data_IF_463757265634
#
_entry.id   IF_463757265634
#
_cell.length_a   1.000
_cell.length_b   1.000
_cell.length_c   1.000
_cell.angle_alpha   90.00
_cell.angle_beta   90.00
_cell.angle_gamma   90.00
#
_symmetry.space_group_name_H-M   'P 1'
#
loop_
_entity.id
_entity.type
_entity.pdbx_description
1 polymer ?
#
# COMPACT_ATOMS: atom_id res chain seq x y z
N UNK A 1 17.60 -37.75 -1.27
CA UNK A 1 17.75 -36.43 -1.90
C UNK A 1 16.86 -36.07 -2.01
N UNK A 2 15.73 -34.73 -2.13
CA UNK A 2 15.21 -33.96 -2.76
C UNK A 2 15.23 -32.61 -1.79
N UNK A 3 15.50 -31.56 -2.12
CA UNK A 3 16.13 -30.36 -1.69
C UNK A 3 14.73 -29.82 -0.74
N UNK A 4 14.79 -29.88 0.10
CA UNK A 4 13.99 -28.79 1.30
C UNK A 4 13.84 -27.87 0.53
N UNK A 5 12.52 -27.08 -0.20
CA UNK A 5 12.08 -25.85 0.03
C UNK A 5 12.98 -24.56 0.89
N UNK A 6 13.88 -24.23 0.38
CA UNK A 6 14.04 -22.71 1.21
C UNK A 6 13.04 -21.83 1.45
N UNK A 7 11.88 -22.24 2.41
CA UNK A 7 11.04 -20.81 2.17
C UNK A 7 11.59 -20.02 2.38
N UNK A 8 12.17 -18.99 2.13
CA UNK A 8 12.41 -17.29 2.12
C UNK A 8 11.56 -17.06 3.31
N UNK A 9 12.73 -16.50 4.39
CA UNK A 9 11.75 -15.64 5.96
C UNK A 9 10.76 -14.70 5.59
N UNK A 10 11.05 -14.12 4.29
CA UNK A 10 9.99 -13.18 4.10
C UNK A 10 9.19 -13.83 3.84
N UNK A 11 8.81 -15.05 3.16
CA UNK A 11 6.91 -15.61 2.47
C UNK A 11 6.83 -16.12 3.87
N UNK A 12 7.30 -16.74 4.87
CA UNK A 12 6.69 -17.30 6.28
C UNK A 12 5.78 -16.11 6.95
N UNK A 13 6.92 -14.39 6.86
CA UNK A 13 6.33 -13.28 7.30
C UNK A 13 5.28 -12.83 6.40
N UNK A 14 5.50 -12.97 4.87
CA UNK A 14 3.73 -12.43 4.21
C UNK A 14 3.03 -13.51 4.66
N UNK A 15 3.21 -14.71 4.66
CA UNK A 15 1.85 -15.99 4.84
C UNK A 15 1.38 -15.51 6.55
N UNK A 16 1.92 -14.91 7.32
CA UNK A 16 1.51 -14.99 8.44
C UNK A 16 1.08 -13.32 8.93
N UNK A 17 0.80 -12.21 7.26
CA UNK A 17 0.24 -11.18 7.47
C UNK A 17 1.43 -10.00 8.58
N UNK A 18 1.97 -10.44 8.35
CA UNK A 18 3.06 -9.79 9.13
C UNK A 18 4.12 -8.48 8.57
N UNK A 19 3.91 -8.71 7.31
CA UNK A 19 4.38 -7.98 6.21
C UNK A 19 3.93 -7.24 4.63
N UNK A 20 4.10 -6.50 4.80
CA UNK A 20 3.23 -6.02 3.25
C UNK A 20 4.14 -6.15 2.17
N UNK A 21 3.74 -5.94 0.65
CA UNK A 21 4.63 -5.31 -0.35
C UNK A 21 4.02 -3.88 -0.65
N UNK A 22 4.73 -2.98 -1.06
CA UNK A 22 4.48 -1.81 -1.26
C UNK A 22 5.25 -1.41 -3.00
N UNK A 23 4.32 -0.92 -3.91
CA UNK A 23 4.81 -0.59 -5.10
C UNK A 23 5.11 1.26 -4.65
N UNK A 24 6.76 0.96 -5.14
CA UNK A 24 7.71 2.10 -4.70
C UNK A 24 7.38 3.17 -5.86
N UNK A 25 6.98 3.19 -6.58
CA UNK A 25 6.76 3.97 -7.77
C UNK A 25 8.01 4.42 -9.35
N UNK A 26 8.86 3.48 -8.84
CA UNK A 26 9.79 3.33 -9.66
C UNK A 26 9.98 2.76 -10.68
N UNK A 27 9.23 2.37 -11.84
CA UNK A 27 8.39 1.59 -12.70
C UNK A 27 7.69 0.66 -12.00
N UNK A 28 7.51 -0.30 -12.99
CA UNK A 28 6.21 -1.54 -12.74
C UNK A 28 6.74 -2.31 -11.88
N UNK A 29 8.04 -2.36 -11.28
CA UNK A 29 8.55 -3.94 -10.92
C UNK A 29 9.15 -3.54 -9.59
N UNK A 30 8.80 -2.09 -9.20
CA UNK A 30 9.91 -2.02 -8.25
C UNK A 30 9.18 -1.55 -6.55
N UNK A 31 8.73 -2.94 -5.76
CA UNK A 31 8.20 -3.47 -4.67
C UNK A 31 9.29 -3.03 -3.39
N UNK A 32 8.79 -2.79 -2.67
CA UNK A 32 9.32 -2.82 -1.27
C UNK A 32 8.37 -3.42 -0.35
N UNK A 33 9.66 -3.97 0.33
CA UNK A 33 8.28 -5.09 1.92
C UNK A 33 8.56 -4.11 3.16
N UNK A 34 7.56 -4.19 3.74
CA UNK A 34 7.14 -3.43 5.31
C UNK A 34 6.61 -4.21 6.22
N UNK A 35 6.93 -3.81 7.82
CA UNK A 35 5.88 -4.60 8.54
C UNK A 35 4.44 -3.83 8.16
N UNK A 36 3.45 -4.50 8.61
CA UNK A 36 2.21 -3.83 8.76
C UNK A 36 2.14 -2.64 9.73
N UNK A 37 2.66 -2.96 11.34
CA UNK A 37 2.89 -2.39 11.88
C UNK A 37 3.04 -1.27 11.85
N UNK A 38 4.34 -1.10 11.59
CA UNK A 38 5.10 0.01 10.73
C UNK A 38 4.56 0.58 9.98
N UNK A 39 4.03 -0.07 8.79
CA UNK A 39 3.35 0.74 7.57
C UNK A 39 1.95 1.64 8.52
N UNK A 40 1.41 1.26 9.49
CA UNK A 40 0.27 1.34 9.69
C UNK A 40 0.67 2.90 10.68
N UNK A 41 1.66 2.78 11.81
CA UNK A 41 2.20 4.15 12.30
C UNK A 41 2.28 4.74 11.66
N UNK A 42 3.46 4.52 10.48
CA UNK A 42 3.68 5.82 9.96
C UNK A 42 2.58 6.34 8.79
N UNK A 43 1.84 5.78 8.20
CA UNK A 43 0.46 6.02 7.50
C UNK A 43 -0.21 7.15 8.34
N UNK A 44 -0.96 6.67 9.75
CA UNK A 44 -1.41 7.17 10.80
C UNK A 44 -1.26 8.41 11.43
N UNK A 45 1.23 8.66 11.16
CA UNK A 45 1.62 9.57 11.89
C UNK A 45 1.17 10.47 10.86
N UNK A 46 1.80 10.30 9.47
CA UNK A 46 1.87 11.43 8.10
C UNK A 46 0.12 11.96 7.99
N UNK A 47 -0.82 11.50 8.80
CA UNK A 47 -2.28 12.42 7.96
C UNK A 47 -2.99 12.91 9.58
N UNK A 48 -2.14 12.69 10.59
CA UNK A 48 -3.00 12.96 12.11
C UNK A 48 -3.12 14.66 11.28
N UNK A 49 -4.18 14.84 12.03
CA UNK A 49 -4.69 16.37 11.95
C UNK A 49 -5.21 16.95 10.99
N UNK A 50 -5.20 15.82 9.60
CA UNK A 50 -5.40 16.57 8.24
C UNK A 50 -7.03 15.57 8.08
N UNK A 51 -7.86 16.54 6.99
CA UNK A 51 -8.99 16.63 6.92
C UNK A 51 -9.50 14.75 6.01
N UNK A 52 -8.52 14.47 5.75
CA UNK A 52 -8.48 12.73 5.46
C UNK A 52 -8.05 11.92 6.41
N UNK A 53 -7.85 12.27 7.66
CA UNK A 53 -7.48 11.39 8.60
C UNK A 53 -8.60 10.08 8.84
N UNK A 54 -9.89 10.67 8.99
CA UNK A 54 -11.12 9.21 9.46
C UNK A 54 -11.07 8.32 8.24
N UNK A 55 -10.59 9.00 6.93
CA UNK A 55 -10.66 7.91 5.86
C UNK A 55 -9.48 6.92 5.27
N UNK A 56 -8.69 7.61 5.87
CA UNK A 56 -7.16 6.88 5.55
C UNK A 56 -6.72 6.04 6.49
N UNK A 57 -7.47 6.35 8.18
CA UNK A 57 -7.64 5.30 9.19
C UNK A 57 -8.16 4.04 8.88
N UNK A 58 -9.43 4.30 8.42
CA UNK A 58 -10.49 3.37 7.85
C UNK A 58 -10.38 2.28 7.09
N UNK A 59 -9.52 2.86 6.06
CA UNK A 59 -8.39 2.19 5.12
C UNK A 59 -7.49 1.32 5.39
N UNK A 60 -6.77 1.97 6.08
CA UNK A 60 -5.71 1.20 6.76
C UNK A 60 -6.30 0.11 7.74
N UNK A 61 -6.94 0.23 8.65
CA UNK A 61 -7.70 -0.73 9.60
C UNK A 61 -8.91 -1.67 9.18
N UNK A 62 -8.97 -1.59 7.73
CA UNK A 62 -10.19 -2.37 7.15
C UNK A 62 -9.58 -3.04 6.16
N UNK A 63 -8.77 -2.58 5.29
CA UNK A 63 -8.40 -3.39 3.81
C UNK A 63 -7.05 -3.50 4.42
N UNK A 64 -6.01 -2.74 4.51
CA UNK A 64 -4.41 -3.06 4.32
C UNK A 64 -4.40 -3.92 5.66
N UNK A 65 -4.87 -4.21 6.57
CA UNK A 65 -4.51 -4.97 7.84
C UNK A 65 -5.13 -6.76 7.14
N UNK A 66 -6.17 -6.60 6.97
CA UNK A 66 -7.37 -7.86 6.28
C UNK A 66 -6.36 -8.00 5.04
N UNK A 67 -5.91 -7.19 4.33
CA UNK A 67 -5.85 -7.46 2.50
C UNK A 67 -4.41 -8.06 2.70
N UNK A 68 -3.83 -9.01 2.47
CA UNK A 68 -2.55 -9.13 2.02
C UNK A 68 -1.79 -8.82 0.82
N UNK A 69 -3.03 -8.93 -0.25
CA UNK A 69 -2.73 -8.80 -1.57
C UNK A 69 -1.94 -7.70 -1.90
N UNK A 70 -1.26 -7.24 -2.74
CA UNK A 70 -0.50 -6.42 -3.54
C UNK A 70 -0.98 -4.95 -4.41
N UNK A 71 -2.17 -5.62 -5.04
CA UNK A 71 -3.38 -5.12 -5.30
C UNK A 71 -4.41 -4.71 -5.21
N UNK A 72 -5.45 -3.89 -5.07
CA UNK A 72 -6.89 -3.78 -4.87
C UNK A 72 -7.60 -3.47 -5.59
N UNK A 73 -8.50 -4.19 -6.00
CA UNK A 73 -9.56 -4.51 -7.08
C UNK A 73 -10.48 -3.73 -6.79
N UNK A 74 -11.23 -2.95 -8.00
CA UNK A 74 -12.71 -2.15 -7.45
C UNK A 74 -13.51 -2.94 -6.49
N UNK A 75 -13.82 -4.23 -7.29
CA UNK A 75 -14.46 -5.29 -6.64
C UNK A 75 -14.64 -4.95 -5.34
N UNK A 76 -13.99 -5.08 -5.15
CA UNK A 76 -13.49 -5.86 -3.66
C UNK A 76 -13.40 -4.12 -2.59
N UNK A 77 -12.83 -3.31 -3.39
CA UNK A 77 -13.16 -1.85 -2.38
C UNK A 77 -14.30 -1.76 -2.39
N UNK A 78 -15.03 -2.00 -3.68
CA UNK A 78 -16.63 -1.39 -3.10
C UNK A 78 -17.52 -2.13 -1.85
N UNK A 79 -16.80 -4.02 -2.04
CA UNK A 79 -17.44 -3.94 -0.85
C UNK A 79 -17.41 -3.87 0.47
N UNK A 80 -15.86 -3.99 0.74
CA UNK A 80 -15.63 -2.97 1.46
C UNK A 80 -15.92 -1.15 1.92
N UNK A 81 -17.08 -0.99 1.42
CA UNK A 81 -17.39 0.36 1.42
C UNK A 81 -16.63 1.30 1.00
N UNK A 82 -15.55 1.21 0.08
CA UNK A 82 -14.62 2.03 -0.63
C UNK A 82 -15.52 2.40 -1.95
N UNK A 83 -15.90 3.70 -1.80
CA UNK A 83 -16.40 4.44 -2.91
C UNK A 83 -15.71 5.14 -4.16
N UNK A 84 -16.08 5.28 -5.45
CA UNK A 84 -15.18 5.96 -5.87
C UNK A 84 -14.71 7.32 -5.65
N UNK A 85 -15.31 8.44 -5.01
CA UNK A 85 -14.78 9.65 -4.12
C UNK A 85 -13.82 9.12 -3.14
N UNK A 86 -13.70 7.52 -2.09
CA UNK A 86 -12.95 7.39 -1.50
C UNK A 86 -11.71 7.20 -2.46
N UNK A 87 -11.53 6.51 -3.08
CA UNK A 87 -9.98 5.61 -4.21
C UNK A 87 -9.46 7.00 -4.39
N UNK A 88 -10.43 8.08 -4.94
CA UNK A 88 -10.11 9.60 -5.66
C UNK A 88 -8.87 9.97 -4.01
N UNK A 89 -9.42 9.94 -3.26
CA UNK A 89 -9.01 11.10 -2.30
C UNK A 89 -7.60 9.81 -1.47
N UNK A 90 -7.71 8.67 -1.33
CA UNK A 90 -6.83 7.28 -1.54
C UNK A 90 -5.48 7.81 -2.03
N UNK A 91 -6.07 7.70 -3.70
CA UNK A 91 -4.84 7.75 -4.75
C UNK A 91 -4.33 9.54 -4.77
N UNK A 92 -5.07 10.59 -4.00
CA UNK A 92 -4.81 11.88 -3.94
C UNK A 92 -3.43 11.95 -2.44
N UNK A 93 -3.92 10.81 -1.70
CA UNK A 93 -2.81 10.91 -0.40
C UNK A 93 -1.78 10.11 -0.31
N UNK A 94 -1.65 9.54 -1.49
CA UNK A 94 -0.30 8.83 -2.36
C UNK A 94 -0.49 7.29 -1.55
N UNK A 95 -1.46 6.71 -1.10
CA UNK A 95 -1.85 5.00 -0.50
C UNK A 95 -2.02 4.49 -2.06
N UNK A 96 -2.37 4.39 -2.93
CA UNK A 96 -2.82 3.95 -3.94
C UNK A 96 -1.99 4.43 -5.11
N UNK A 97 -1.67 3.68 -5.62
CA UNK A 97 -1.08 4.16 -7.32
C UNK A 97 -1.82 3.06 -8.38
N UNK A 98 -2.23 3.97 -9.33
CA UNK A 98 -3.54 3.39 -10.65
C UNK A 98 -2.40 2.52 -11.09
N UNK A 99 -2.65 1.28 -11.35
CA UNK A 99 -2.30 0.28 -11.85
C UNK A 99 -2.84 -0.10 -13.29
N UNK A 100 -4.14 -0.57 -13.30
CA UNK A 100 -5.09 -0.52 -14.57
C UNK A 100 -6.41 0.16 -13.81
N UNK A 101 -7.19 0.30 -15.43
CA UNK A 101 -8.82 0.54 -15.03
C UNK A 101 -9.50 -0.58 -13.97
N UNK A 102 -10.02 0.00 -12.63
CA UNK A 102 -10.45 -0.09 -11.93
C UNK A 102 -9.26 -0.91 -10.81
N UNK A 103 -7.79 -0.89 -10.77
CA UNK A 103 -7.05 -1.64 -10.01
C UNK A 103 -5.94 -0.63 -9.66
N UNK A 104 -5.83 -1.28 -8.25
CA UNK A 104 -4.76 0.27 -7.72
C UNK A 104 -3.28 -1.23 -6.98
N UNK A 105 -1.89 -0.72 -6.81
CA UNK A 105 -0.92 -0.89 -6.02
C UNK A 105 -1.43 -0.11 -4.54
N UNK A 106 -1.06 -0.74 -3.45
CA UNK A 106 -0.73 -0.13 -2.30
C UNK A 106 0.65 0.66 -2.52
N UNK A 107 0.33 1.85 -1.86
CA UNK A 107 1.81 2.83 -2.05
C UNK A 107 1.98 3.07 -0.20
N UNK A 108 3.19 3.88 -0.40
CA UNK A 108 3.63 4.53 0.80
C UNK A 108 3.20 6.22 0.35
N UNK A 109 2.20 6.87 1.27
CA UNK A 109 2.27 8.29 1.13
C UNK A 109 3.19 9.08 0.85
N UNK A 110 3.25 9.82 -0.07
CA UNK A 110 4.48 10.94 -0.16
C UNK A 110 5.73 10.20 -1.10
N UNK A 111 5.97 9.15 -1.00
CA UNK A 111 6.75 8.48 -1.88
C UNK A 111 6.51 8.15 -2.90
N UNK A 112 6.19 8.32 -3.72
CA UNK A 112 5.13 9.03 -5.33
C UNK A 112 5.94 10.24 -5.57
N UNK A 113 5.85 11.28 -4.56
CA UNK A 113 6.38 12.42 -4.85
C UNK A 113 7.74 12.35 -4.34
N UNK A 114 8.58 11.97 -3.67
CA UNK A 114 9.90 11.93 -3.65
C UNK A 114 10.57 11.24 -4.46
N UNK A 115 9.99 9.87 -4.91
CA UNK A 115 10.53 9.13 -6.25
C UNK A 115 10.18 10.03 -7.38
N UNK A 116 9.49 10.89 -7.59
CA UNK A 116 8.97 11.73 -8.53
C UNK A 116 10.08 13.00 -8.51
N UNK A 117 10.11 13.70 -7.70
CA UNK A 117 11.39 14.86 -7.26
C UNK A 117 12.80 14.25 -7.37
N UNK A 118 13.13 12.56 -6.80
CA UNK A 118 14.25 12.33 -7.36
C UNK A 118 14.46 11.96 -8.82
N UNK A 119 13.75 11.17 -9.39
CA UNK A 119 13.71 11.14 -11.07
C UNK A 119 13.77 12.74 -11.50
N UNK A 120 13.39 13.67 -11.14
CA UNK A 120 13.42 14.85 -11.95
C UNK A 120 15.07 15.45 -11.23
N UNK A 121 15.36 15.04 -10.99
CA UNK A 121 16.89 15.52 -9.67
C UNK A 121 16.55 16.88 -8.95
N UNK A 122 15.30 17.33 -7.98
CA UNK A 122 14.68 17.99 -7.36
C UNK A 122 14.89 17.88 -5.84
N UNK A 123 16.16 18.33 -5.52
CA UNK A 123 16.84 18.29 -3.80
C UNK A 123 16.12 19.11 -3.06
#
# INVERSE_FOLDING_TARGET
>A
GHPRARCHPQNRLRDQGRVRLLHLGLGSDALGVVSLELYREKVLAAVAGTPREALIRRFVEEVVTVTPELSLEQKRMREMGFGDRDVTHLVAAGLLTVRDVGSWWLAVPGMGRFVRALLRGER
#
